data_IF_605816371600
#
_entry.id   IF_605816371600
#
_cell.length_a   1.000
_cell.length_b   1.000
_cell.length_c   1.000
_cell.angle_alpha   90.00
_cell.angle_beta   90.00
_cell.angle_gamma   90.00
#
_symmetry.space_group_name_H-M   'P 1'
#
loop_
_entity.id
_entity.type
_entity.pdbx_description
1 polymer ?
#
# COMPACT_ATOMS: atom_id res chain seq x y z
N UNK A 1 -80.55 -38.86 25.79
CA UNK A 1 -81.00 -40.24 26.20
C UNK A 1 -81.37 -40.81 24.60
N UNK A 2 -80.79 -42.19 23.73
CA UNK A 2 -80.74 -42.87 22.93
C UNK A 2 -81.38 -42.29 21.33
N UNK A 3 -79.86 -42.55 20.82
CA UNK A 3 -79.18 -43.65 20.10
C UNK A 3 -80.21 -44.33 18.97
N UNK A 4 -79.73 -44.63 17.23
CA UNK A 4 -79.37 -45.58 16.80
C UNK A 4 -79.38 -44.65 15.00
N UNK A 5 -78.85 -44.55 14.05
CA UNK A 5 -77.60 -46.01 13.93
C UNK A 5 -78.82 -46.94 12.80
N UNK A 6 -78.56 -47.32 11.74
CA UNK A 6 -77.93 -48.16 10.67
C UNK A 6 -78.91 -48.37 9.88
N UNK A 7 -78.44 -48.15 8.68
CA UNK A 7 -78.09 -49.35 7.52
C UNK A 7 -78.38 -49.42 6.69
N UNK A 8 -77.06 -49.76 5.03
CA UNK A 8 -76.91 -49.76 3.43
C UNK A 8 -77.49 -51.00 3.55
N UNK A 9 -78.26 -51.16 2.27
CA UNK A 9 -77.25 -52.02 1.37
C UNK A 9 -77.24 -51.83 -0.08
N UNK A 10 -76.01 -51.56 -0.82
CA UNK A 10 -74.96 -52.98 -1.20
C UNK A 10 -75.79 -53.49 -2.52
N UNK A 11 -75.17 -53.53 -3.14
CA UNK A 11 -75.26 -53.94 -4.41
C UNK A 11 -76.32 -54.64 -5.24
N UNK A 12 -76.63 -53.74 -6.82
CA UNK A 12 -77.35 -54.62 -7.82
C UNK A 12 -76.45 -54.12 -8.71
N UNK A 13 -75.63 -54.89 -9.70
CA UNK A 13 -74.90 -54.98 -10.92
C UNK A 13 -75.79 -55.88 -11.68
N UNK A 14 -76.04 -55.33 -12.65
CA UNK A 14 -76.57 -56.20 -14.06
C UNK A 14 -76.48 -55.10 -15.39
N UNK A 15 -75.79 -55.55 -16.39
CA UNK A 15 -76.38 -55.70 -17.88
C UNK A 15 -76.08 -54.25 -18.66
N UNK A 16 -74.91 -54.43 -18.91
CA UNK A 16 -73.92 -53.39 -19.83
C UNK A 16 -75.14 -53.13 -21.50
N UNK A 17 -75.30 -51.85 -20.91
CA UNK A 17 -75.76 -50.75 -22.57
C UNK A 17 -74.06 -50.27 -22.60
N UNK A 18 -72.95 -50.85 -23.49
CA UNK A 18 -72.36 -49.58 -23.77
C UNK A 18 -73.07 -48.41 -24.60
N UNK A 19 -72.88 -47.60 -23.77
CA UNK A 19 -73.15 -46.11 -24.42
C UNK A 19 -71.58 -45.75 -25.04
N UNK A 20 -71.51 -46.28 -26.46
CA UNK A 20 -70.56 -45.81 -27.05
C UNK A 20 -69.65 -44.49 -26.93
N UNK A 21 -68.79 -44.53 -27.23
CA UNK A 21 -68.33 -43.09 -27.27
C UNK A 21 -68.47 -42.48 -28.39
N UNK A 22 -69.37 -41.94 -29.04
CA UNK A 22 -69.97 -41.40 -30.41
C UNK A 22 -68.85 -40.27 -31.04
N UNK A 23 -67.69 -39.99 -29.93
CA UNK A 23 -66.76 -38.80 -30.35
C UNK A 23 -65.67 -38.99 -30.02
N UNK A 24 -64.86 -40.88 -29.64
CA UNK A 24 -63.72 -41.11 -29.19
C UNK A 24 -62.33 -40.08 -30.26
N UNK A 25 -62.45 -40.02 -31.38
CA UNK A 25 -61.76 -39.56 -32.46
C UNK A 25 -61.44 -37.76 -31.98
N UNK A 26 -62.69 -37.59 -31.54
CA UNK A 26 -62.52 -35.58 -31.21
C UNK A 26 -61.67 -35.77 -29.46
N UNK A 27 -61.88 -36.48 -29.24
CA UNK A 27 -61.61 -36.51 -27.49
C UNK A 27 -60.26 -36.79 -27.64
N UNK A 28 -59.19 -37.69 -28.44
CA UNK A 28 -58.24 -38.02 -28.82
C UNK A 28 -57.50 -36.75 -29.23
N UNK A 29 -58.09 -36.05 -30.22
CA UNK A 29 -57.35 -34.91 -31.09
C UNK A 29 -57.83 -33.54 -30.07
N UNK A 30 -58.57 -33.38 -28.73
CA UNK A 30 -58.64 -32.76 -27.81
C UNK A 30 -57.58 -33.06 -26.81
N UNK A 31 -57.46 -34.06 -26.17
CA UNK A 31 -56.15 -34.03 -25.56
C UNK A 31 -54.78 -34.08 -26.26
N UNK A 32 -55.12 -34.44 -27.42
CA UNK A 32 -53.78 -34.23 -28.13
C UNK A 32 -52.93 -32.15 -28.10
N UNK A 33 -54.31 -31.70 -29.01
CA UNK A 33 -54.28 -30.19 -28.62
C UNK A 33 -53.91 -29.71 -27.21
N UNK A 34 -54.34 -30.42 -26.00
CA UNK A 34 -54.43 -29.93 -24.88
C UNK A 34 -52.62 -29.90 -24.54
N UNK A 35 -52.05 -31.10 -25.21
CA UNK A 35 -50.88 -31.76 -24.80
C UNK A 35 -50.01 -30.89 -25.38
N UNK A 36 -50.11 -30.33 -26.83
CA UNK A 36 -49.71 -29.42 -27.45
C UNK A 36 -49.41 -27.93 -26.36
N UNK A 37 -50.59 -27.61 -25.64
CA UNK A 37 -50.80 -26.03 -25.21
C UNK A 37 -50.04 -26.30 -24.16
N UNK A 38 -49.79 -27.40 -23.89
CA UNK A 38 -48.54 -27.75 -22.19
C UNK A 38 -47.30 -27.45 -23.09
N UNK A 39 -46.77 -28.04 -23.84
CA UNK A 39 -45.23 -28.15 -24.26
C UNK A 39 -45.26 -26.68 -24.88
N UNK A 40 -46.46 -25.31 -25.56
CA UNK A 40 -46.02 -24.03 -25.71
C UNK A 40 -45.89 -23.45 -24.26
N UNK A 41 -46.57 -24.03 -23.15
CA UNK A 41 -47.02 -22.93 -22.46
C UNK A 41 -45.51 -23.11 -21.36
N UNK A 42 -44.75 -24.10 -21.43
CA UNK A 42 -43.55 -24.78 -21.15
C UNK A 42 -42.37 -23.87 -21.74
N UNK A 43 -42.37 -24.18 -22.92
CA UNK A 43 -41.99 -23.13 -23.88
C UNK A 43 -41.30 -21.60 -23.35
N UNK A 44 -43.13 -21.36 -23.18
CA UNK A 44 -42.52 -19.80 -22.89
C UNK A 44 -42.17 -19.67 -21.33
N UNK A 45 -42.44 -20.80 -20.30
CA UNK A 45 -41.48 -20.00 -19.25
C UNK A 45 -39.91 -20.34 -19.68
N UNK A 46 -39.39 -21.23 -20.24
CA UNK A 46 -38.32 -21.46 -20.58
C UNK A 46 -37.87 -19.75 -21.23
N UNK A 47 -38.59 -19.15 -21.75
CA UNK A 47 -37.98 -18.44 -22.93
C UNK A 47 -38.18 -16.94 -21.28
N UNK A 48 -38.85 -16.93 -20.37
CA UNK A 48 -39.13 -15.95 -19.16
C UNK A 48 -37.77 -16.62 -17.92
N UNK A 49 -37.81 -17.69 -17.95
CA UNK A 49 -36.05 -17.72 -17.45
C UNK A 49 -35.01 -17.43 -17.77
N UNK A 50 -35.07 -17.58 -19.17
CA UNK A 50 -33.80 -17.24 -19.85
C UNK A 50 -33.73 -15.63 -19.57
N UNK A 51 -34.85 -14.67 -19.86
CA UNK A 51 -35.00 -13.51 -19.89
C UNK A 51 -34.42 -13.30 -18.66
N UNK A 52 -35.12 -13.24 -17.22
CA UNK A 52 -34.63 -13.83 -16.19
C UNK A 52 -33.05 -13.48 -15.92
N UNK A 53 -32.57 -14.73 -16.47
CA UNK A 53 -31.27 -15.22 -15.80
C UNK A 53 -30.06 -14.17 -16.94
N UNK A 54 -30.55 -14.03 -18.48
CA UNK A 54 -29.78 -12.63 -18.81
C UNK A 54 -29.75 -11.24 -17.91
N UNK A 55 -30.85 -10.70 -17.18
CA UNK A 55 -31.17 -9.74 -16.71
C UNK A 55 -30.43 -9.52 -15.44
N UNK A 56 -30.35 -10.66 -14.69
CA UNK A 56 -29.90 -10.96 -13.37
C UNK A 56 -28.27 -10.97 -13.84
N UNK A 57 -27.37 -11.61 -14.81
CA UNK A 57 -26.35 -11.66 -15.27
C UNK A 57 -25.53 -10.45 -15.30
N UNK A 58 -26.54 -9.65 -16.27
CA UNK A 58 -26.01 -8.03 -16.50
C UNK A 58 -25.91 -7.45 -15.12
N UNK A 59 -26.66 -7.22 -14.61
CA UNK A 59 -26.73 -6.70 -13.42
C UNK A 59 -25.81 -6.94 -12.37
N UNK A 60 -25.51 -8.64 -12.20
CA UNK A 60 -24.68 -9.35 -11.41
C UNK A 60 -22.96 -8.83 -11.61
N UNK A 61 -22.98 -8.59 -13.13
CA UNK A 61 -21.66 -8.68 -13.34
C UNK A 61 -21.17 -6.93 -13.47
N UNK A 62 -21.95 -6.05 -13.19
CA UNK A 62 -21.99 -4.52 -12.79
C UNK A 62 -22.10 -4.26 -11.35
N UNK A 63 -22.43 -5.14 -10.47
CA UNK A 63 -21.82 -5.38 -9.01
C UNK A 63 -20.56 -5.58 -8.92
N UNK A 64 -20.11 -7.01 -9.15
CA UNK A 64 -18.86 -7.07 -9.49
C UNK A 64 -17.78 -6.32 -10.27
N UNK A 65 -17.74 -5.36 -10.47
CA UNK A 65 -16.88 -4.60 -11.16
C UNK A 65 -16.96 -3.21 -10.15
N UNK A 66 -17.84 -3.23 -9.75
CA UNK A 66 -18.03 -2.01 -8.64
C UNK A 66 -17.18 -2.60 -7.44
N UNK A 67 -17.45 -3.58 -6.85
CA UNK A 67 -16.90 -4.24 -5.61
C UNK A 67 -15.75 -4.35 -6.20
N UNK A 68 -14.78 -4.29 -7.39
CA UNK A 68 -13.40 -4.13 -7.86
C UNK A 68 -13.00 -2.89 -8.00
N UNK A 69 -13.52 -2.16 -8.44
CA UNK A 69 -13.08 -0.53 -8.13
C UNK A 69 -13.37 -0.09 -7.06
N UNK A 70 -14.03 -0.34 -6.08
CA UNK A 70 -13.96 -0.20 -4.59
C UNK A 70 -13.02 -1.01 -4.21
N UNK A 71 -12.67 -2.09 -4.66
CA UNK A 71 -11.27 -2.97 -3.48
C UNK A 71 -9.78 -2.07 -3.97
N UNK A 72 -9.95 -1.74 -5.33
CA UNK A 72 -8.71 -0.90 -5.72
C UNK A 72 -8.69 0.27 -5.03
N UNK A 73 -9.61 0.99 -5.18
CA UNK A 73 -10.16 2.56 -4.50
C UNK A 73 -9.28 2.38 -2.93
N UNK A 74 -10.16 1.50 -2.26
CA UNK A 74 -9.62 1.24 -0.52
C UNK A 74 -7.97 0.36 -0.66
N UNK A 75 -7.46 0.24 -1.23
CA UNK A 75 -5.86 -0.28 -1.70
C UNK A 75 -5.35 0.95 -1.48
N UNK A 76 -5.78 1.49 -2.57
CA UNK A 76 -4.81 2.96 -3.40
C UNK A 76 -4.86 4.09 -2.03
N UNK A 77 -6.52 4.08 -0.89
CA UNK A 77 -6.30 4.69 0.08
C UNK A 77 -5.76 4.63 1.45
N UNK A 78 -5.20 3.19 1.79
CA UNK A 78 -4.51 3.15 2.24
C UNK A 78 -3.32 2.74 2.42
N UNK A 79 -3.18 3.11 1.33
CA UNK A 79 -1.31 3.44 0.91
C UNK A 79 -0.98 4.72 1.06
N UNK A 80 -2.14 5.63 0.63
CA UNK A 80 -2.07 7.13 0.66
C UNK A 80 -1.64 7.38 2.55
N UNK A 81 -2.71 6.71 3.28
CA UNK A 81 -2.65 6.65 4.40
C UNK A 81 -1.82 6.79 5.68
N UNK A 82 -0.98 5.60 5.01
CA UNK A 82 0.32 5.29 5.44
C UNK A 82 1.72 5.94 5.12
N UNK A 83 1.80 6.35 4.01
CA UNK A 83 2.38 7.68 3.40
C UNK A 83 1.83 9.06 3.86
N UNK A 84 1.00 9.45 4.39
CA UNK A 84 0.88 10.58 5.48
C UNK A 84 1.54 10.49 6.76
N UNK A 85 1.81 9.08 6.81
CA UNK A 85 1.43 8.91 8.56
C UNK A 85 3.54 8.82 8.61
N UNK A 86 4.12 8.03 7.70
CA UNK A 86 5.37 8.15 7.29
C UNK A 86 5.85 9.79 7.47
N UNK A 87 5.21 10.74 6.44
CA UNK A 87 5.21 11.78 6.25
C UNK A 87 5.38 13.02 7.71
N UNK A 88 4.34 12.23 8.53
CA UNK A 88 4.69 13.19 9.84
C UNK A 88 5.54 12.65 10.81
N UNK A 89 6.15 11.19 10.73
CA UNK A 89 7.14 10.84 11.34
C UNK A 89 8.68 11.61 10.67
N UNK A 90 8.84 11.51 9.27
CA UNK A 90 10.16 12.29 9.12
C UNK A 90 10.19 13.88 9.51
N UNK A 91 8.79 14.64 9.44
CA UNK A 91 8.83 15.91 9.41
C UNK A 91 9.37 15.80 11.44
N UNK A 92 8.93 14.99 12.16
CA UNK A 92 9.00 15.19 13.35
C UNK A 92 10.56 14.86 13.73
N UNK A 93 10.90 13.62 13.43
CA UNK A 93 12.58 13.51 13.15
C UNK A 93 13.31 14.70 12.59
N UNK A 94 13.18 14.99 11.31
CA UNK A 94 14.04 16.44 10.50
C UNK A 94 13.69 17.69 11.72
N UNK A 95 12.73 17.68 12.59
CA UNK A 95 12.60 18.74 13.65
C UNK A 95 14.01 18.36 14.66
N UNK A 96 13.89 17.50 14.88
CA UNK A 96 14.99 16.91 16.02
C UNK A 96 16.14 16.91 15.85
N UNK A 97 16.39 16.52 14.50
CA UNK A 97 18.03 16.95 13.80
C UNK A 97 18.21 17.87 13.94
N UNK A 98 17.65 18.56 13.26
CA UNK A 98 17.57 20.21 13.05
C UNK A 98 18.45 20.63 13.43
N UNK A 99 17.33 20.52 15.03
CA UNK A 99 17.61 21.74 16.02
C UNK A 99 18.97 21.28 16.90
N UNK A 100 19.31 19.99 16.64
CA UNK A 100 21.06 19.32 17.15
C UNK A 100 22.09 20.23 16.28
N UNK A 101 21.63 19.90 14.97
CA UNK A 101 22.40 20.34 14.09
C UNK A 101 22.75 22.21 13.82
N UNK A 102 21.54 22.98 14.59
CA UNK A 102 21.87 24.04 14.71
C UNK A 102 23.17 24.21 16.32
N UNK A 103 22.27 23.15 16.88
CA UNK A 103 23.08 23.66 18.60
C UNK A 103 24.42 23.31 17.73
N UNK A 104 25.20 22.40 17.54
CA UNK A 104 26.17 21.81 17.04
C UNK A 104 27.09 23.08 16.32
N UNK A 105 26.27 23.96 15.09
CA UNK A 105 26.58 24.88 13.85
C UNK A 105 27.25 25.66 14.99
N UNK A 106 26.36 26.50 16.28
CA UNK A 106 26.50 27.57 16.96
C UNK A 106 27.35 27.21 18.12
N UNK A 107 27.78 26.23 18.27
CA UNK A 107 29.06 25.58 19.09
C UNK A 107 30.24 26.05 17.94
N UNK A 108 30.35 25.22 17.23
CA UNK A 108 31.25 25.44 16.10
C UNK A 108 31.81 26.71 15.75
N UNK A 109 30.90 27.64 15.30
CA UNK A 109 30.80 29.37 15.43
C UNK A 109 31.60 29.50 16.74
N UNK A 110 30.73 29.56 17.68
CA UNK A 110 31.75 30.27 19.09
C UNK A 110 32.84 29.70 18.68
N UNK A 111 33.30 28.51 18.80
CA UNK A 111 34.70 28.00 18.52
C UNK A 111 35.79 29.00 18.23
N UNK A 112 35.12 28.88 16.86
CA UNK A 112 36.04 29.90 15.13
C UNK A 112 36.24 31.52 16.05
N UNK A 113 35.15 32.19 16.68
CA UNK A 113 35.45 33.25 16.43
C UNK A 113 36.64 33.38 18.11
N UNK A 114 36.38 32.46 19.22
CA UNK A 114 37.31 32.51 20.48
C UNK A 114 38.48 32.46 20.10
N UNK A 115 38.85 31.17 19.10
CA UNK A 115 40.31 31.08 17.89
C UNK A 115 40.78 32.29 17.36
N UNK A 116 40.39 33.21 16.80
CA UNK A 116 40.58 34.29 15.38
C UNK A 116 41.02 35.38 16.67
N UNK A 117 40.59 35.41 18.06
CA UNK A 117 40.96 36.39 18.80
C UNK A 117 42.12 36.41 19.26
N UNK A 118 43.00 34.79 19.36
CA UNK A 118 44.05 34.34 19.60
C UNK A 118 45.05 34.65 18.43
N UNK A 119 44.71 34.69 17.30
CA UNK A 119 45.95 34.33 16.52
C UNK A 119 46.47 36.34 16.41
N UNK A 120 45.97 37.13 16.80
CA UNK A 120 46.98 38.20 17.08
C UNK A 120 48.31 37.66 18.00
N UNK A 121 48.43 37.60 18.68
CA UNK A 121 49.24 36.19 19.35
C UNK A 121 49.96 35.45 19.35
N UNK A 122 49.35 34.58 18.29
CA UNK A 122 50.23 33.48 18.10
C UNK A 122 51.33 34.49 16.47
N UNK A 123 50.62 35.35 15.96
CA UNK A 123 51.54 36.24 14.77
C UNK A 123 52.78 36.92 15.53
N UNK A 124 52.22 37.78 16.86
CA UNK A 124 53.47 38.26 17.77
C UNK A 124 54.70 37.10 18.35
N UNK A 125 54.20 36.14 18.22
CA UNK A 125 55.02 35.13 18.67
C UNK A 125 56.09 34.86 17.94
N UNK A 126 54.89 34.25 16.56
CA UNK A 126 55.97 33.97 15.07
C UNK A 126 57.23 35.54 14.91
N UNK A 127 56.49 36.50 15.06
CA UNK A 127 57.99 37.76 14.89
C UNK A 127 58.88 37.64 15.74
N UNK A 128 58.54 37.64 16.83
CA UNK A 128 59.32 37.59 18.21
C UNK A 128 60.96 36.63 18.07
N UNK A 129 60.26 35.33 17.46
CA UNK A 129 60.96 34.28 17.10
C UNK A 129 62.18 34.31 15.94
N UNK A 130 61.11 34.80 14.69
CA UNK A 130 62.05 35.51 13.61
C UNK A 130 63.12 36.24 13.98
N UNK A 131 62.90 37.26 14.75
CA UNK A 131 63.80 38.20 15.12
C UNK A 131 64.76 37.40 16.38
N UNK A 132 64.90 36.52 16.67
CA UNK A 132 65.31 36.10 17.67
C UNK A 132 66.73 34.61 16.55
N UNK A 133 65.96 34.31 15.60
CA UNK A 133 66.83 33.29 14.60
C UNK A 133 67.51 34.40 14.01
N UNK A 134 67.05 35.54 13.33
CA UNK A 134 68.04 36.17 12.67
C UNK A 134 69.29 37.65 13.73
N UNK A 135 69.05 37.06 14.87
CA UNK A 135 69.88 37.57 15.99
C UNK A 135 71.06 36.69 16.07
N UNK A 136 70.27 35.37 15.99
CA UNK A 136 71.28 34.20 15.74
C UNK A 136 72.39 33.66 15.10
N UNK A 137 71.83 33.81 13.61
CA UNK A 137 72.43 33.76 12.47
C UNK A 137 73.67 33.60 12.52
N UNK A 138 74.17 35.40 12.70
CA UNK A 138 75.72 35.88 12.42
C UNK A 138 76.84 34.94 13.50
N UNK A 139 75.99 34.98 15.07
CA UNK A 139 76.59 34.35 15.90
C UNK A 139 77.18 32.82 15.79
N UNK A 140 76.09 32.07 15.30
CA UNK A 140 76.30 30.17 14.96
C UNK A 140 77.40 30.53 13.55
N UNK A 141 77.15 31.71 12.35
CA UNK A 141 78.21 31.32 11.54
C UNK A 141 80.29 31.81 11.79
N UNK A 142 79.94 32.29 13.31
CA UNK A 142 81.37 32.82 13.46
C UNK A 142 81.82 31.68 14.29
N UNK A 143 81.14 30.74 14.97
CA UNK A 143 81.07 29.69 15.72
C UNK A 143 80.33 28.96 15.57
N UNK A 144 80.71 27.80 14.17
CA UNK A 144 79.73 26.93 13.73
C UNK A 144 80.06 25.49 14.33
N UNK A 145 80.89 25.28 15.48
CA UNK A 145 80.89 24.00 16.51
C UNK A 145 81.57 23.23 15.77
N UNK A 146 82.38 22.00 16.80
CA UNK A 146 83.26 21.24 16.18
C UNK A 146 82.64 20.64 14.96
N UNK A 147 83.10 19.81 14.20
CA UNK A 147 82.88 19.73 12.39
C UNK A 147 81.04 20.45 12.10
N UNK A 148 80.79 21.59 11.99
CA UNK A 148 79.81 22.24 12.16
C UNK A 148 78.61 21.78 12.84
N UNK A 149 78.65 21.11 13.78
CA UNK A 149 77.49 20.81 14.57
C UNK A 149 76.66 21.78 14.58
N UNK A 150 76.98 22.39 15.43
CA UNK A 150 75.71 23.86 15.87
C UNK A 150 74.96 24.44 14.68
N UNK A 151 76.01 24.52 13.48
CA UNK A 151 75.39 25.32 12.50
C UNK A 151 74.48 24.06 11.79
N UNK A 152 75.03 23.04 11.86
CA UNK A 152 73.64 21.54 11.12
C UNK A 152 72.67 21.90 12.11
N UNK A 153 72.59 22.08 13.50
CA UNK A 153 71.72 21.74 14.75
C UNK A 153 70.74 22.84 14.20
N UNK A 154 71.39 24.21 14.15
CA UNK A 154 70.75 25.92 13.81
C UNK A 154 69.50 25.30 12.70
N UNK A 155 70.46 25.25 11.47
CA UNK A 155 69.52 25.11 10.27
C UNK A 155 68.38 24.03 10.60
N UNK A 156 68.24 23.21 11.31
CA UNK A 156 67.45 22.30 11.49
C UNK A 156 65.83 22.93 11.83
N UNK A 157 66.86 23.41 13.06
CA UNK A 157 65.64 24.23 14.04
C UNK A 157 65.04 25.13 13.63
N UNK A 158 65.71 26.33 12.59
CA UNK A 158 65.32 27.23 11.72
C UNK A 158 64.00 26.81 10.57
N UNK A 159 64.49 25.56 10.11
CA UNK A 159 63.87 25.04 9.03
C UNK A 159 62.33 24.21 9.62
N UNK A 160 62.67 23.89 10.48
CA UNK A 160 61.53 23.04 11.97
C UNK A 160 60.78 24.78 11.71
N UNK A 161 61.40 25.32 12.19
CA UNK A 161 60.39 26.66 13.17
C UNK A 161 59.59 27.65 11.81
N UNK A 162 60.16 27.38 10.95
CA UNK A 162 59.54 28.15 9.58
C UNK A 162 58.53 27.26 8.54
N UNK A 163 58.82 25.86 8.83
CA UNK A 163 57.24 24.72 8.47
C UNK A 163 56.67 25.08 9.16
N UNK A 164 56.37 25.04 10.63
CA UNK A 164 55.38 25.13 11.65
C UNK A 164 54.97 26.56 11.54
N UNK A 165 55.50 27.93 11.07
CA UNK A 165 55.22 29.24 10.79
C UNK A 165 54.02 29.28 9.56
N UNK A 166 54.71 28.51 8.23
CA UNK A 166 54.13 28.16 7.50
C UNK A 166 52.80 27.14 7.55
N UNK A 167 52.47 26.04 8.41
CA UNK A 167 51.74 25.92 8.64
C UNK A 167 50.67 26.61 8.97
N UNK A 168 50.68 27.57 10.62
CA UNK A 168 49.76 28.15 11.16
C UNK A 168 49.35 29.02 9.77
N UNK A 169 50.14 29.37 9.24
CA UNK A 169 49.49 30.95 8.16
C UNK A 169 48.29 30.09 7.01
N UNK A 170 48.80 29.17 6.81
CA UNK A 170 47.91 28.18 6.20
C UNK A 170 46.50 27.56 6.67
N UNK A 171 46.74 27.12 7.96
CA UNK A 171 45.14 27.23 9.17
C UNK A 171 44.50 28.33 9.56
N UNK A 172 45.18 29.31 9.84
CA UNK A 172 45.00 30.95 9.80
C UNK A 172 43.57 31.18 8.42
N UNK A 173 44.40 30.98 6.98
CA UNK A 173 43.70 31.20 5.79
C UNK A 173 42.48 30.33 5.46
N UNK A 174 42.61 29.32 6.24
CA UNK A 174 41.46 27.98 5.88
C UNK A 174 40.40 28.63 7.01
N UNK A 175 40.76 29.07 8.10
CA UNK A 175 39.72 29.36 9.37
C UNK A 175 39.17 30.47 8.56
N UNK A 176 39.74 32.08 8.24
CA UNK A 176 39.07 32.83 7.56
C UNK A 176 38.12 32.61 6.32
N UNK A 177 38.52 31.69 5.63
CA UNK A 177 37.55 31.13 4.87
C UNK A 177 36.08 30.49 5.19
N UNK A 178 36.45 29.52 6.23
CA UNK A 178 35.59 28.81 6.98
C UNK A 178 34.43 30.07 8.08
N UNK A 179 34.88 30.85 8.69
CA UNK A 179 33.76 31.66 9.21
C UNK A 179 33.49 32.59 8.27
N UNK A 180 33.74 33.02 7.00
CA UNK A 180 32.86 33.76 6.10
C UNK A 180 32.04 32.79 5.53
N UNK A 181 32.26 32.00 5.26
CA UNK A 181 30.83 30.85 4.80
C UNK A 181 29.75 30.72 5.73
N UNK A 182 30.22 30.42 6.77
CA UNK A 182 29.50 29.97 8.52
C UNK A 182 28.10 31.21 8.62
N UNK A 183 29.14 32.63 8.32
CA UNK A 183 28.43 33.84 8.46
C UNK A 183 27.18 33.75 7.35
N UNK A 184 27.15 32.99 6.38
CA UNK A 184 26.24 33.13 5.02
C UNK A 184 25.59 31.86 5.80
N UNK A 185 25.42 30.89 6.06
CA UNK A 185 24.79 29.65 7.06
C UNK A 185 23.59 30.07 7.98
N UNK A 186 24.03 31.04 8.60
CA UNK A 186 23.17 32.05 9.24
C UNK A 186 21.81 32.30 8.67
N UNK A 187 21.42 33.14 7.99
CA UNK A 187 20.47 33.43 7.16
C UNK A 187 19.94 31.98 6.40
N UNK A 188 20.42 31.34 6.23
CA UNK A 188 19.70 30.11 5.31
C UNK A 188 19.27 29.30 6.60
N UNK A 189 19.40 29.19 7.84
CA UNK A 189 19.06 27.95 8.88
C UNK A 189 18.11 28.75 9.14
N UNK A 190 17.90 30.21 8.93
CA UNK A 190 16.05 30.83 9.45
C UNK A 190 15.45 30.61 7.90
N UNK A 191 16.11 30.17 6.76
CA UNK A 191 14.68 29.67 6.02
C UNK A 191 14.47 28.86 5.95
N UNK A 192 14.59 27.86 7.01
CA UNK A 192 14.34 26.13 6.89
C UNK A 192 13.13 26.33 7.64
N UNK A 193 12.99 27.40 8.99
CA UNK A 193 11.67 27.03 9.49
C UNK A 193 10.45 27.46 8.63
N UNK A 194 10.07 28.28 7.24
CA UNK A 194 9.09 28.48 6.69
C UNK A 194 8.70 27.24 5.70
N UNK A 195 9.88 26.83 5.41
CA UNK A 195 9.36 25.35 4.65
C UNK A 195 9.22 24.34 5.26
N UNK A 196 9.68 24.10 6.73
CA UNK A 196 8.99 23.18 7.10
C UNK A 196 7.86 23.63 8.28
N UNK A 197 7.15 24.98 8.18
CA UNK A 197 6.07 25.18 8.35
C UNK A 197 4.78 24.64 7.36
N UNK A 198 5.35 25.08 6.26
CA UNK A 198 4.88 24.74 5.21
C UNK A 198 4.34 23.17 5.14
N UNK A 199 5.34 22.48 5.04
CA UNK A 199 5.54 21.09 5.59
C UNK A 199 4.08 20.45 6.50
N UNK A 200 4.56 21.20 7.85
CA UNK A 200 3.58 20.66 8.33
C UNK A 200 1.80 21.42 8.18
N UNK A 201 2.35 22.07 8.07
CA UNK A 201 0.86 23.02 7.22
C UNK A 201 -0.38 22.05 6.28
N UNK A 202 0.54 21.82 5.16
CA UNK A 202 -0.06 20.55 4.25
C UNK A 202 -0.14 19.52 4.70
N UNK A 203 0.40 18.60 5.93
CA UNK A 203 0.46 17.41 6.63
C UNK A 203 -0.59 17.48 7.10
N UNK A 204 -0.73 18.73 8.41
CA UNK A 204 -2.69 18.55 8.95
C UNK A 204 -3.49 18.46 8.32
N UNK A 205 -3.59 19.59 6.74
CA UNK A 205 -4.81 19.65 5.86
C UNK A 205 -4.76 17.86 5.08
N UNK A 206 -4.01 17.51 5.00
CA UNK A 206 -3.94 16.02 4.45
C UNK A 206 -4.35 14.87 5.59
N UNK A 207 -3.83 15.25 6.64
CA UNK A 207 -4.93 14.25 7.95
C UNK A 207 -6.12 14.56 7.77
N UNK A 208 -6.62 16.06 8.16
CA UNK A 208 -8.11 16.21 7.65
C UNK A 208 -9.13 15.72 6.48
N UNK A 209 -8.41 15.51 5.65
CA UNK A 209 -8.53 15.43 4.21
C UNK A 209 -9.02 13.81 4.23
N UNK A 210 -7.91 12.81 4.62
CA UNK A 210 -7.78 11.73 4.54
C UNK A 210 -8.97 10.80 5.67
N UNK A 211 -9.06 12.20 7.16
CA UNK A 211 -10.05 11.50 7.79
C UNK A 211 -11.17 11.76 7.18
N UNK A 212 -11.99 12.76 6.12
CA UNK A 212 -13.18 12.96 5.44
C UNK A 212 -12.86 11.78 4.61
N UNK A 213 -11.68 11.40 3.73
CA UNK A 213 -11.89 10.29 2.83
C UNK A 213 -12.14 8.94 3.27
N UNK A 214 -11.40 8.81 4.05
CA UNK A 214 -11.77 7.33 5.02
C UNK A 214 -13.22 7.26 5.41
N UNK A 215 -13.97 8.32 6.22
CA UNK A 215 -15.25 8.38 6.31
C UNK A 215 -16.07 7.51 5.09
N UNK A 216 -16.13 8.24 4.00
CA UNK A 216 -16.76 8.44 2.67
C UNK A 216 -16.40 7.32 2.30
N UNK A 217 -15.31 6.73 2.24
CA UNK A 217 -14.76 4.89 1.82
C UNK A 217 -15.54 4.40 2.98
N UNK A 218 -15.79 4.19 4.16
CA UNK A 218 -16.59 3.09 4.90
C UNK A 218 -18.43 3.66 4.36
N UNK A 219 -18.57 4.79 4.23
CA UNK A 219 -20.01 5.37 3.59
C UNK A 219 -20.45 4.37 2.36
N UNK A 220 -19.32 3.87 1.91
CA UNK A 220 -19.68 3.61 0.40
C UNK A 220 -19.59 1.94 0.73
N UNK A 221 -19.28 1.23 1.53
CA UNK A 221 -18.35 0.09 1.21
C UNK A 221 -20.71 -0.75 1.86
N UNK A 222 -21.54 -0.39 3.04
CA UNK A 222 -22.24 -1.12 3.46
C UNK A 222 -23.15 -1.20 2.77
N UNK A 223 -23.21 0.06 1.38
CA UNK A 223 -24.63 -0.33 0.51
C UNK A 223 -24.40 -0.87 -0.47
N UNK A 224 -22.74 -0.86 -0.84
CA UNK A 224 -22.09 -2.02 -1.82
C UNK A 224 -22.36 -3.84 -1.14
N UNK A 225 -22.08 -4.04 0.16
CA UNK A 225 -22.50 -5.17 0.95
C UNK A 225 -24.09 -5.51 0.66
N UNK A 226 -24.98 -4.71 0.92
CA UNK A 226 -26.39 -4.72 0.72
C UNK A 226 -26.74 -5.25 -0.19
N UNK A 227 -26.76 -4.68 -1.66
CA UNK A 227 -26.72 -4.91 -2.58
C UNK A 227 -26.24 -5.97 -3.29
N UNK A 228 -24.93 -6.75 -2.69
CA UNK A 228 -24.58 -7.98 -3.13
C UNK A 228 -25.55 -8.89 -2.83
N UNK A 229 -26.19 -9.21 -1.22
CA UNK A 229 -26.77 -10.10 -0.47
C UNK A 229 -28.34 -10.26 -1.53
N UNK A 230 -28.95 -8.68 -1.80
CA UNK A 230 -29.78 -8.62 -2.56
C UNK A 230 -29.65 -9.65 -3.67
N UNK A 231 -28.91 -9.05 -4.53
CA UNK A 231 -28.17 -9.93 -5.87
C UNK A 231 -28.19 -11.27 -5.37
N UNK A 232 -27.27 -11.87 -4.86
CA UNK A 232 -27.57 -13.12 -3.94
C UNK A 232 -28.91 -13.76 -3.58
N UNK A 233 -29.53 -13.06 -2.87
CA UNK A 233 -31.19 -13.76 -2.83
C UNK A 233 -31.65 -13.90 -4.55
N UNK A 234 -31.92 -12.62 -4.99
CA UNK A 234 -31.93 -12.98 -6.53
C UNK A 234 -31.72 -14.08 -7.38
N UNK A 235 -30.46 -14.75 -7.14
CA UNK A 235 -29.51 -15.72 -7.97
C UNK A 235 -30.49 -17.32 -7.35
N UNK A 236 -30.61 -17.15 -6.01
CA UNK A 236 -31.59 -18.40 -5.35
C UNK A 236 -33.01 -18.59 -5.80
N UNK A 237 -33.55 -17.38 -5.74
CA UNK A 237 -34.91 -17.30 -6.28
C UNK A 237 -34.78 -17.85 -8.31
N UNK A 238 -33.53 -17.20 -8.69
CA UNK A 238 -33.90 -17.75 -10.52
C UNK A 238 -33.24 -19.23 -10.23
N UNK A 239 -32.40 -19.74 -9.68
CA UNK A 239 -32.52 -21.04 -9.31
C UNK A 239 -33.37 -22.22 -9.38
N UNK A 240 -34.30 -21.46 -8.28
CA UNK A 240 -35.42 -21.91 -7.63
C UNK A 240 -36.78 -22.56 -8.94
N UNK A 241 -36.65 -21.20 -9.58
CA UNK A 241 -37.55 -21.09 -11.04
C UNK A 241 -37.14 -22.46 -12.08
N UNK A 242 -36.02 -22.34 -12.08
CA UNK A 242 -35.11 -22.76 -12.99
C UNK A 242 -35.41 -24.72 -12.52
N UNK A 243 -35.43 -24.55 -11.52
CA UNK A 243 -35.46 -26.18 -11.21
C UNK A 243 -37.27 -26.76 -10.88
N UNK A 244 -37.85 -25.70 -10.58
CA UNK A 244 -38.99 -26.03 -10.39
C UNK A 244 -39.66 -26.37 -11.73
N UNK A 245 -39.12 -25.35 -13.02
CA UNK A 245 -38.95 -25.59 -14.47
C UNK A 245 -38.53 -27.16 -15.04
N UNK A 246 -37.75 -27.50 -14.36
CA UNK A 246 -37.31 -28.60 -15.15
C UNK A 246 -37.93 -30.37 -13.73
N UNK A 247 -38.43 -30.14 -12.94
CA UNK A 247 -39.23 -30.63 -12.24
C UNK A 247 -40.66 -31.10 -13.23
N UNK A 248 -41.11 -29.74 -13.62
CA UNK A 248 -42.23 -29.89 -14.86
C UNK A 248 -42.14 -30.68 -15.97
N UNK A 249 -40.90 -30.58 -16.39
CA UNK A 249 -40.37 -31.19 -17.81
C UNK A 249 -40.29 -32.41 -17.61
N UNK A 250 -39.90 -32.74 -16.36
CA UNK A 250 -40.28 -34.47 -16.15
C UNK A 250 -41.71 -34.58 -15.88
N UNK A 251 -42.48 -34.39 -15.46
CA UNK A 251 -44.24 -34.72 -15.63
C UNK A 251 -44.74 -34.59 -16.65
N UNK A 252 -44.37 -33.30 -17.64
CA UNK A 252 -44.65 -33.07 -19.48
C UNK A 252 -44.32 -34.77 -19.65
N UNK A 253 -42.85 -34.81 -20.03
CA UNK A 253 -42.42 -35.69 -20.63
C UNK A 253 -43.66 -37.58 -19.97
N UNK A 254 -43.37 -37.78 -18.62
CA UNK A 254 -44.27 -39.11 -18.65
C UNK A 254 -46.03 -38.73 -18.69
N UNK A 255 -46.49 -37.60 -18.77
CA UNK A 255 -47.46 -37.25 -18.80
C UNK A 255 -48.05 -37.43 -20.57
N UNK A 256 -46.93 -36.76 -21.78
CA UNK A 256 -46.78 -37.14 -23.38
C UNK A 256 -47.00 -38.74 -23.36
N UNK A 257 -45.71 -39.49 -22.26
CA UNK A 257 -45.92 -40.82 -22.85
C UNK A 257 -46.80 -41.39 -22.63
N UNK A 258 -47.89 -41.24 -21.76
CA UNK A 258 -49.22 -41.91 -21.11
C UNK A 258 -49.80 -41.63 -22.81
N UNK A 259 -50.39 -40.92 -23.94
CA UNK A 259 -50.92 -40.06 -24.48
C UNK A 259 -50.22 -40.85 -26.04
N UNK A 260 -48.91 -40.66 -26.18
CA UNK A 260 -48.19 -41.45 -26.96
C UNK A 260 -48.66 -43.03 -26.73
N UNK A 261 -48.51 -44.04 -25.77
CA UNK A 261 -48.66 -45.34 -25.68
C UNK A 261 -50.11 -45.11 -26.29
N UNK A 262 -51.15 -44.85 -25.71
CA UNK A 262 -52.68 -44.14 -26.46
C UNK A 262 -52.68 -44.55 -28.19
N UNK A 263 -52.10 -43.60 -28.57
CA UNK A 263 -51.68 -43.67 -29.97
C UNK A 263 -51.22 -44.68 -30.69
N UNK A 264 -49.93 -44.53 -30.13
CA UNK A 264 -48.81 -45.68 -30.71
C UNK A 264 -49.45 -46.83 -31.10
N UNK A 265 -49.82 -47.63 -29.55
CA UNK A 265 -49.97 -48.58 -29.14
C UNK A 265 -51.60 -49.13 -28.95
N UNK A 266 -52.46 -48.33 -28.20
CA UNK A 266 -53.90 -48.82 -27.96
C UNK A 266 -54.84 -48.51 -29.02
N UNK A 267 -54.69 -47.52 -29.90
CA UNK A 267 -55.34 -47.12 -30.90
C UNK A 267 -55.41 -48.36 -32.22
N UNK A 268 -53.82 -48.22 -32.33
CA UNK A 268 -54.24 -49.79 -33.89
C UNK A 268 -54.84 -50.75 -33.02
N UNK A 269 -54.30 -51.00 -32.22
CA UNK A 269 -54.55 -52.49 -31.47
C UNK A 269 -56.25 -52.62 -31.39
N UNK A 270 -57.02 -51.45 -31.11
CA UNK A 270 -58.50 -51.24 -30.88
C UNK A 270 -59.08 -51.98 -31.62
N UNK A 271 -58.46 -52.73 -33.63
CA UNK A 271 -59.38 -52.55 -34.59
C UNK A 271 -60.74 -51.52 -35.35
N UNK A 272 -61.41 -50.97 -34.31
CA UNK A 272 -62.15 -50.02 -34.96
C UNK A 272 -61.76 -48.66 -34.94
N UNK A 273 -60.36 -48.00 -34.36
CA UNK A 273 -59.94 -46.65 -34.72
C UNK A 273 -58.57 -47.12 -35.31
N UNK A 274 -58.43 -48.09 -35.53
CA UNK A 274 -56.99 -48.07 -36.65
C UNK A 274 -56.42 -47.49 -37.45
N UNK A 275 -57.44 -47.18 -38.56
CA UNK A 275 -57.18 -46.56 -39.77
C UNK A 275 -57.57 -44.77 -39.22
N UNK A 276 -57.44 -44.62 -38.52
CA UNK A 276 -57.92 -42.77 -38.23
C UNK A 276 -56.45 -42.00 -38.07
N UNK A 277 -55.84 -40.90 -38.71
CA UNK A 277 -54.79 -40.07 -38.86
C UNK A 277 -54.90 -39.18 -37.66
N UNK A 278 -53.95 -39.09 -36.78
CA UNK A 278 -54.20 -37.83 -35.81
C UNK A 278 -52.80 -37.03 -36.31
N UNK A 279 -53.08 -35.66 -35.51
CA UNK A 279 -52.84 -34.87 -36.08
C UNK A 279 -50.91 -34.42 -35.38
N UNK A 280 -50.06 -34.41 -35.80
CA UNK A 280 -48.14 -34.28 -35.38
C UNK A 280 -48.50 -33.92 -33.87
N UNK A 281 -47.60 -34.02 -33.12
CA UNK A 281 -47.67 -33.41 -31.92
C UNK A 281 -45.59 -33.02 -32.44
N UNK A 282 -45.23 -31.58 -32.79
CA UNK A 282 -43.54 -31.78 -32.22
C UNK A 282 -43.32 -31.61 -30.93
N UNK A 283 -42.35 -32.21 -30.44
CA UNK A 283 -42.28 -31.97 -28.80
C UNK A 283 -40.62 -31.91 -28.68
N UNK A 284 -39.71 -32.27 -29.40
CA UNK A 284 -38.46 -32.25 -29.09
C UNK A 284 -37.77 -31.25 -28.65
N UNK A 285 -37.76 -30.06 -30.01
CA UNK A 285 -37.53 -28.96 -29.75
C UNK A 285 -37.70 -28.01 -28.57
N UNK A 286 -38.76 -28.07 -27.36
CA UNK A 286 -39.11 -27.85 -26.40
C UNK A 286 -38.76 -28.22 -24.93
N UNK A 287 -38.05 -29.34 -25.27
CA UNK A 287 -37.63 -29.52 -23.54
C UNK A 287 -36.32 -29.79 -23.64
N UNK A 288 -35.37 -28.67 -23.62
CA UNK A 288 -34.09 -28.91 -22.99
C UNK A 288 -33.99 -28.23 -21.74
N UNK A 289 -32.70 -28.85 -20.83
CA UNK A 289 -32.89 -28.68 -19.45
C UNK A 289 -32.63 -27.54 -19.16
N UNK A 290 -33.32 -26.81 -18.26
CA UNK A 290 -32.71 -25.04 -18.23
C UNK A 290 -32.12 -25.25 -17.04
N UNK A 291 -30.71 -24.54 -17.51
CA UNK A 291 -29.66 -24.52 -17.00
C UNK A 291 -28.63 -22.52 -16.28
N UNK A 292 -29.07 -22.56 -15.14
CA UNK A 292 -28.49 -20.87 -15.15
C UNK A 292 -27.87 -20.82 -14.46
N UNK A 293 -26.92 -19.37 -14.99
CA UNK A 293 -25.74 -18.64 -14.40
C UNK A 293 -25.66 -19.02 -12.24
N UNK A 294 -24.77 -19.79 -12.34
CA UNK A 294 -24.24 -19.80 -11.11
C UNK A 294 -23.36 -18.82 -10.76
N UNK A 295 -24.28 -17.51 -9.30
CA UNK A 295 -23.47 -16.50 -8.87
C UNK A 295 -22.85 -17.06 -7.63
N UNK A 296 -21.62 -17.24 -7.70
CA UNK A 296 -21.13 -17.53 -6.16
C UNK A 296 -20.42 -15.89 -5.36
N UNK A 297 -20.72 -15.65 -4.90
CA UNK A 297 -19.62 -14.75 -3.60
C UNK A 297 -18.38 -15.23 -3.31
N UNK A 298 -17.34 -14.83 -4.03
CA UNK A 298 -15.97 -14.87 -3.91
C UNK A 298 -15.98 -14.20 -2.48
N UNK A 299 -16.11 -15.16 -1.51
CA UNK A 299 -15.60 -14.30 -0.12
C UNK A 299 -14.18 -14.25 -0.10
N UNK A 300 -13.67 -13.37 -0.40
CA UNK A 300 -12.64 -12.43 -0.16
C UNK A 300 -12.35 -11.85 1.28
N UNK A 301 -12.26 -12.40 1.72
CA UNK A 301 -11.57 -11.87 3.43
C UNK A 301 -10.57 -12.37 3.05
N UNK A 302 -9.86 -10.89 2.49
CA UNK A 302 -7.93 -10.27 2.74
C UNK A 302 -8.72 -9.38 3.49
N UNK A 303 -8.39 -9.72 4.63
CA UNK A 303 -8.53 -8.77 5.78
C UNK A 303 -7.33 -7.57 5.81
N UNK A 304 -7.82 -6.51 5.70
CA UNK A 304 -6.55 -5.28 6.02
C UNK A 304 -5.88 -5.56 7.61
N UNK A 305 -4.81 -6.30 6.78
CA UNK A 305 -4.14 -6.84 8.08
C UNK A 305 -2.91 -5.77 7.79
N UNK A 306 -2.80 -4.43 8.45
CA UNK A 306 -1.81 -3.24 8.58
C UNK A 306 -0.24 -4.21 8.88
N UNK A 307 0.56 -4.56 7.88
CA UNK A 307 2.03 -5.35 8.12
C UNK A 307 3.06 -3.37 8.22
N UNK A 308 2.41 -3.56 9.90
CA UNK A 308 3.41 -2.29 10.72
C UNK A 308 5.19 -3.21 10.12
N UNK A 309 5.31 -2.57 9.17
CA UNK A 309 7.08 -2.55 8.78
C UNK A 309 7.53 -1.10 9.57
N UNK A 310 7.63 -1.94 10.87
CA UNK A 310 8.53 -0.77 12.01
C UNK A 310 10.01 -1.28 12.00
N UNK A 311 10.77 -0.31 11.56
CA UNK A 311 11.88 -0.17 11.84
C UNK A 311 12.92 -1.40 11.79
N UNK A 312 13.67 -1.06 10.73
CA UNK A 312 15.37 -2.05 10.37
C UNK A 312 15.82 -0.43 10.21
N UNK A 313 15.93 0.28 11.07
CA UNK A 313 17.27 1.02 11.26
C UNK A 313 18.17 0.37 12.39
N UNK A 314 19.38 -0.20 12.37
CA UNK A 314 19.92 -0.29 13.26
C UNK A 314 21.48 -0.29 12.82
N UNK A 315 21.88 0.79 12.60
CA UNK A 315 23.20 1.18 12.23
C UNK A 315 24.15 0.70 13.98
N UNK A 316 24.96 -0.28 13.87
CA UNK A 316 26.12 -0.74 14.41
C UNK A 316 27.06 0.23 14.24
N UNK A 317 26.94 1.99 15.67
CA UNK A 317 28.33 2.75 15.95
C UNK A 317 28.53 1.92 17.00
N UNK A 318 29.70 1.87 16.65
CA UNK A 318 30.92 1.19 18.01
C UNK A 318 31.97 2.37 18.67
N UNK A 319 31.44 2.86 19.18
CA UNK A 319 32.16 4.11 19.76
C UNK A 319 32.90 3.34 20.88
N UNK A 320 34.02 3.41 21.48
CA UNK A 320 34.93 3.72 22.17
C UNK A 320 34.64 3.81 23.80
N UNK A 321 35.38 2.84 24.56
CA UNK A 321 36.48 3.13 25.24
C UNK A 321 37.03 2.18 26.30
N UNK A 322 37.80 2.12 26.44
CA UNK A 322 38.76 2.01 27.56
C UNK A 322 40.06 2.53 27.33
N UNK A 323 40.18 3.64 28.22
CA UNK A 323 41.38 4.61 28.84
C UNK A 323 41.49 3.44 30.32
N UNK A 324 43.32 3.35 29.97
CA UNK A 324 43.98 3.55 31.58
C UNK A 324 44.96 4.54 31.38
N UNK A 325 45.06 4.70 32.83
CA UNK A 325 46.47 6.12 32.41
C UNK A 325 47.49 5.79 33.42
N UNK A 326 48.64 6.53 33.10
CA UNK A 326 50.08 6.80 34.19
C UNK A 326 51.09 6.13 34.01
N UNK A 327 52.11 6.84 33.10
CA UNK A 327 53.49 7.51 34.42
C UNK A 327 54.89 5.87 33.88
N UNK A 328 55.95 6.51 33.85
CA UNK A 328 56.82 6.95 34.71
C UNK A 328 58.38 7.24 33.53
N UNK A 329 58.41 8.71 33.76
CA UNK A 329 60.28 9.48 33.79
C UNK A 329 60.80 7.98 33.86
N UNK A 330 61.96 7.90 33.03
CA UNK A 330 63.12 7.05 33.11
C UNK A 330 64.56 8.08 32.94
N UNK A 331 65.13 8.41 33.80
CA UNK A 331 66.53 8.58 33.52
C UNK A 331 67.23 8.67 35.29
N UNK A 332 68.37 8.71 35.54
CA UNK A 332 69.06 8.43 34.57
C UNK A 332 70.45 7.31 35.77
N UNK A 333 71.65 6.85 35.27
CA UNK A 333 72.76 6.81 35.59
C UNK A 333 73.94 6.03 34.83
N UNK A 334 75.23 6.42 34.66
CA UNK A 334 76.61 6.67 35.42
C UNK A 334 77.64 5.42 35.18
N UNK A 335 78.59 5.61 34.41
CA UNK A 335 79.50 6.26 34.41
C UNK A 335 80.74 5.66 33.81
N UNK A 336 81.71 6.32 33.13
CA UNK A 336 83.47 6.25 33.69
C UNK A 336 84.17 7.63 32.21
N UNK A 337 84.71 8.07 32.97
CA UNK A 337 85.31 8.72 32.93
C UNK A 337 87.15 8.50 31.96
N UNK A 338 86.99 9.73 31.14
CA UNK A 338 88.88 9.87 31.44
C UNK A 338 88.94 11.56 30.79
N UNK A 339 89.69 12.36 31.52
CA UNK A 339 89.98 13.58 30.86
C UNK A 339 91.07 13.91 31.02
N UNK A 340 91.30 15.18 30.16
CA UNK A 340 92.40 16.30 29.59
C UNK A 340 91.92 17.63 30.16
N UNK A 341 92.39 18.71 30.81
CA UNK A 341 92.42 19.85 30.89
C UNK A 341 92.97 20.56 29.93
N UNK A 342 91.85 21.94 29.39
CA UNK A 342 92.31 23.05 28.96
C UNK A 342 91.60 23.66 28.77
N UNK A 343 91.91 25.00 29.77
CA UNK A 343 90.88 26.36 29.56
C UNK A 343 89.70 26.55 29.14
N UNK A 344 88.97 27.36 30.34
CA UNK A 344 87.32 27.68 29.79
C UNK A 344 87.59 28.88 28.73
N UNK A 345 87.03 28.20 27.68
CA UNK A 345 86.20 29.22 26.32
C UNK A 345 85.06 29.73 27.04
N UNK A 346 84.54 30.54 26.63
CA UNK A 346 83.05 30.62 27.34
C UNK A 346 82.05 29.69 26.26
N UNK A 347 81.40 29.05 26.65
CA UNK A 347 80.16 28.14 26.88
C UNK A 347 79.49 28.01 26.29
N UNK A 348 79.81 28.61 24.69
CA UNK A 348 79.04 29.17 23.67
C UNK A 348 78.16 28.40 23.01
N UNK A 349 78.23 26.90 22.98
CA UNK A 349 77.87 25.78 22.73
C UNK A 349 75.97 25.56 23.42
N UNK A 350 76.59 26.07 25.21
CA UNK A 350 75.62 25.63 26.28
C UNK A 350 74.67 26.84 25.61
N UNK A 351 74.92 27.92 25.83
CA UNK A 351 74.20 29.01 25.09
C UNK A 351 73.22 28.85 23.60
N UNK A 352 73.81 28.30 22.50
CA UNK A 352 73.04 27.72 21.50
C UNK A 352 72.34 26.76 21.62
N UNK A 353 72.65 26.09 22.05
CA UNK A 353 71.61 24.98 22.86
C UNK A 353 70.24 25.39 23.70
N UNK A 354 70.58 26.13 24.19
CA UNK A 354 69.70 26.70 25.14
C UNK A 354 68.81 27.84 24.47
N UNK A 355 69.44 28.13 23.03
CA UNK A 355 68.39 29.18 22.45
C UNK A 355 67.57 28.56 21.23
N UNK A 356 68.54 27.64 20.58
CA UNK A 356 67.70 26.00 19.76
C UNK A 356 66.59 25.49 20.60
N UNK A 357 66.64 25.49 21.48
CA UNK A 357 65.47 24.19 22.56
C UNK A 357 64.34 25.95 22.08
N UNK A 358 64.43 26.86 22.78
CA UNK A 358 63.78 28.02 22.74
C UNK A 358 62.83 28.08 21.47
N UNK A 359 63.65 27.97 20.52
CA UNK A 359 62.95 27.79 18.83
C UNK A 359 62.10 26.85 18.81
N UNK A 360 63.04 26.05 19.09
CA UNK A 360 62.13 24.28 18.78
C UNK A 360 60.87 24.15 19.51
N UNK A 361 60.83 24.47 21.13
CA UNK A 361 59.91 24.63 21.31
C UNK A 361 58.16 25.83 21.20
N UNK A 362 59.21 26.50 20.70
CA UNK A 362 57.79 27.73 19.93
C UNK A 362 57.23 27.16 18.58
N UNK A 363 58.61 26.11 18.11
CA UNK A 363 58.44 25.92 16.97
C UNK A 363 57.21 24.39 17.21
N UNK A 364 56.87 24.09 17.97
CA UNK A 364 56.48 22.80 18.67
C UNK A 364 54.53 23.39 18.97
N UNK A 365 54.75 24.21 19.91
CA UNK A 365 53.72 25.22 19.83
C UNK A 365 52.72 25.32 18.90
N UNK A 366 53.65 26.17 17.87
CA UNK A 366 52.77 26.48 16.91
C UNK A 366 51.96 25.77 15.96
N UNK A 367 53.17 24.44 16.00
CA UNK A 367 52.56 23.65 14.93
C UNK A 367 51.46 23.05 15.74
N UNK A 368 51.28 22.58 17.00
CA UNK A 368 50.02 22.39 17.92
C UNK A 368 48.86 23.49 17.83
N UNK A 369 49.09 24.22 17.68
CA UNK A 369 48.29 25.87 17.43
C UNK A 369 47.18 25.37 15.73
N UNK A 370 48.52 25.04 14.85
CA UNK A 370 47.87 24.99 13.75
C UNK A 370 47.14 23.51 13.34
N UNK A 371 47.57 23.04 14.29
CA UNK A 371 46.10 21.48 14.02
C UNK A 371 45.19 21.93 14.64
N UNK A 372 45.47 22.44 16.04
CA UNK A 372 44.03 22.85 16.24
C UNK A 372 42.96 23.74 15.40
N UNK A 373 43.63 25.04 15.04
CA UNK A 373 42.87 25.35 14.13
C UNK A 373 42.55 25.02 12.68
N UNK A 374 43.30 24.01 12.15
CA UNK A 374 42.39 22.83 11.54
C UNK A 374 41.57 21.77 11.83
N UNK A 375 41.61 21.80 13.08
CA UNK A 375 40.41 20.73 13.69
C UNK A 375 39.37 21.80 13.93
N UNK A 376 39.55 23.04 14.19
CA UNK A 376 38.13 23.48 14.68
C UNK A 376 37.46 23.58 12.82
N UNK A 377 38.26 24.39 11.75
CA UNK A 377 37.89 24.74 11.01
C UNK A 377 37.14 23.53 10.12
N UNK A 378 37.51 22.52 10.22
CA UNK A 378 37.07 20.89 10.03
C UNK A 378 35.66 20.77 10.70
N UNK A 379 35.37 20.85 11.95
CA UNK A 379 34.31 20.50 12.36
C UNK A 379 33.41 21.37 12.20
N UNK A 380 33.74 22.87 11.68
CA UNK A 380 32.61 24.01 11.00
C UNK A 380 32.46 23.99 9.97
N UNK A 381 33.60 23.25 9.00
CA UNK A 381 32.54 22.69 7.88
C UNK A 381 31.80 21.56 7.58
N UNK A 382 32.09 20.60 8.71
CA UNK A 382 30.70 19.24 8.74
C UNK A 382 29.94 19.81 9.25
N UNK A 383 29.85 20.85 10.41
CA UNK A 383 28.39 21.49 11.08
C UNK A 383 27.52 22.03 9.69
N UNK A 384 28.36 23.08 8.68
CA UNK A 384 28.03 23.90 7.83
C UNK A 384 27.41 22.58 6.58
N UNK A 385 27.92 21.37 5.81
CA UNK A 385 27.63 20.85 5.14
C UNK A 385 26.48 20.05 6.00
N UNK A 386 25.87 19.87 7.18
CA UNK A 386 24.90 19.04 7.70
C UNK A 386 23.88 20.03 7.62
N UNK A 387 23.84 21.22 8.19
CA UNK A 387 23.17 22.74 7.69
C UNK A 387 22.50 22.70 6.40
N UNK A 388 23.39 22.62 5.16
CA UNK A 388 23.09 22.46 3.56
C UNK A 388 22.35 21.02 3.23
N UNK A 389 22.46 20.13 3.66
CA UNK A 389 21.60 18.95 3.82
C UNK A 389 20.60 19.04 4.26
N UNK A 390 20.03 19.52 5.65
CA UNK A 390 18.65 20.16 6.40
C UNK A 390 17.86 20.99 5.38
N UNK A 391 18.34 22.04 4.99
CA UNK A 391 17.99 22.80 4.12
C UNK A 391 17.16 21.99 2.61
N UNK A 392 17.94 21.28 2.22
CA UNK A 392 17.41 20.40 1.13
C UNK A 392 16.39 19.62 1.67
N UNK A 393 16.88 18.85 2.45
CA UNK A 393 15.78 17.91 3.21
C UNK A 393 14.30 18.67 3.68
N UNK A 394 14.53 20.42 4.17
CA UNK A 394 12.91 20.92 4.59
C UNK A 394 12.55 20.87 3.44
N UNK A 395 12.90 21.39 2.09
CA UNK A 395 12.19 21.44 1.00
C UNK A 395 12.02 20.41 0.73
N UNK A 396 12.44 19.00 0.27
CA UNK A 396 11.99 18.18 0.02
C UNK A 396 10.73 17.14 0.90
N UNK A 397 10.70 17.78 2.20
CA UNK A 397 9.39 17.54 3.13
C UNK A 397 8.44 18.13 2.60
N UNK A 398 8.82 19.26 2.25
CA UNK A 398 7.42 20.23 2.12
C UNK A 398 7.00 19.87 0.24
N UNK A 399 8.06 19.55 -0.38
CA UNK A 399 7.19 19.49 -1.67
C UNK A 399 6.65 17.56 -1.51
N UNK A 400 7.06 16.94 -0.79
CA UNK A 400 6.17 15.48 -0.63
C UNK A 400 4.72 15.79 0.27
N UNK A 401 4.91 16.73 1.20
CA UNK A 401 3.95 16.93 1.71
C UNK A 401 2.42 17.73 0.49
N UNK A 402 2.86 18.46 -0.24
CA UNK A 402 2.12 19.26 -1.18
C UNK A 402 1.63 18.05 -2.05
N UNK A 403 2.82 16.72 -2.75
CA UNK A 403 2.14 15.87 -3.68
C UNK A 403 1.59 14.75 -2.60
N UNK A 404 1.86 14.67 -1.76
CA UNK A 404 0.39 13.81 -1.23
C UNK A 404 -1.12 14.56 -0.65
N UNK A 405 -0.97 15.47 -0.75
CA UNK A 405 -1.96 16.47 -0.48
C UNK A 405 -2.88 16.24 -1.88
N UNK A 406 -2.46 17.00 -3.04
CA UNK A 406 -2.62 16.80 -3.80
C UNK A 406 -3.43 15.46 -4.44
N UNK A 407 -2.55 14.08 -4.12
CA UNK A 407 -2.94 13.00 -4.28
C UNK A 407 -4.44 12.48 -3.48
N UNK A 408 -4.26 13.34 -2.21
CA UNK A 408 -5.50 13.04 -1.43
C UNK A 408 -6.62 13.94 -1.80
N UNK A 409 -6.60 15.06 -2.60
CA UNK A 409 -7.39 15.46 -3.39
C UNK A 409 -8.30 14.63 -4.50
N UNK A 410 -7.07 14.01 -5.52
CA UNK A 410 -7.23 13.34 -6.42
C UNK A 410 -8.32 12.12 -5.79
N UNK A 411 -7.76 11.89 -4.58
CA UNK A 411 -8.88 10.58 -4.19
C UNK A 411 -10.53 11.25 -3.96
N UNK A 412 -10.40 11.90 -3.23
CA UNK A 412 -11.45 12.57 -2.79
C UNK A 412 -12.41 12.69 -4.47
N UNK A 413 -11.88 13.14 -5.13
CA UNK A 413 -12.77 12.93 -6.38
C UNK A 413 -12.98 11.71 -7.34
N UNK A 414 -12.18 10.52 -7.01
CA UNK A 414 -12.71 8.88 -7.03
C UNK A 414 -13.35 8.47 -5.93
N UNK A 415 -13.39 8.84 -5.06
CA UNK A 415 -15.05 8.20 -3.99
C UNK A 415 -15.83 8.79 -3.98
N UNK A 416 -16.08 10.29 -4.67
CA UNK A 416 -17.14 11.04 -4.77
C UNK A 416 -17.88 10.28 -6.40
N UNK A 417 -17.34 9.82 -7.21
CA UNK A 417 -17.30 9.38 -8.57
C UNK A 417 -17.96 7.70 -8.27
N UNK A 418 -17.11 7.30 -7.47
CA UNK A 418 -17.55 5.72 -6.31
C UNK A 418 -19.11 5.78 -5.93
N UNK A 419 -19.23 6.77 -5.23
CA UNK A 419 -20.46 7.30 -4.54
C UNK A 419 -21.27 7.07 -5.66
N UNK A 420 -21.26 8.23 -6.43
CA UNK A 420 -21.91 8.96 -7.41
C UNK A 420 -22.78 7.38 -8.69
N UNK A 421 -21.55 6.81 -8.98
CA UNK A 421 -21.78 5.62 -9.56
C UNK A 421 -22.36 4.31 -8.79
N UNK A 422 -22.54 4.43 -7.23
CA UNK A 422 -22.96 3.51 -6.48
C UNK A 422 -24.58 3.85 -6.40
N UNK A 423 -25.03 4.91 -6.36
CA UNK A 423 -26.19 5.74 -6.17
C UNK A 423 -26.85 4.86 -7.68
N UNK A 424 -26.22 5.42 -8.85
CA UNK A 424 -26.95 5.11 -9.91
C UNK A 424 -27.04 3.14 -9.92
N UNK A 425 -26.37 2.48 -9.65
CA UNK A 425 -26.39 1.19 -9.06
C UNK A 425 -27.86 0.79 -8.72
N UNK A 426 -28.07 1.71 -7.75
CA UNK A 426 -29.03 1.08 -6.54
C UNK A 426 -30.31 1.72 -6.85
N UNK A 427 -30.14 2.81 -7.75
CA UNK A 427 -31.44 3.69 -8.34
C UNK A 427 -32.12 2.70 -9.23
N UNK A 428 -31.27 1.33 -10.60
CA UNK A 428 -31.12 0.65 -11.18
C UNK A 428 -31.55 -0.88 -10.89
N UNK A 429 -31.56 -1.11 -9.49
CA UNK A 429 -31.61 -2.18 -8.58
C UNK A 429 -33.38 -2.19 -8.45
N UNK A 430 -33.74 -0.86 -8.17
CA UNK A 430 -35.26 -1.08 -8.09
C UNK A 430 -36.19 -1.17 -9.19
N UNK A 431 -35.35 -1.30 -10.47
CA UNK A 431 -35.82 -1.66 -11.73
C UNK A 431 -35.74 -2.97 -12.31
N UNK A 432 -34.52 -3.62 -11.73
CA UNK A 432 -34.08 -4.90 -12.01
C UNK A 432 -35.16 -5.43 -11.35
N UNK A 433 -35.41 -5.18 -10.01
CA UNK A 433 -35.89 -6.03 -9.06
C UNK A 433 -37.82 -6.15 -10.17
N UNK A 434 -37.93 -5.23 -9.91
CA UNK A 434 -39.48 -5.60 -10.59
C UNK A 434 -39.45 -6.43 -12.17
N UNK A 435 -38.44 -6.18 -12.76
CA UNK A 435 -38.29 -6.84 -13.91
C UNK A 435 -38.14 -8.06 -13.81
N UNK A 436 -36.98 -8.38 -12.82
CA UNK A 436 -36.71 -9.87 -12.53
C UNK A 436 -38.01 -10.94 -11.69
N UNK A 437 -39.01 -10.22 -10.64
CA UNK A 437 -40.08 -10.64 -10.08
C UNK A 437 -41.26 -10.92 -11.23
N UNK A 438 -41.37 -9.83 -11.92
CA UNK A 438 -42.58 -10.14 -13.33
C UNK A 438 -42.09 -11.05 -14.09
N UNK A 439 -40.69 -11.08 -14.30
CA UNK A 439 -40.35 -12.32 -15.51
C UNK A 439 -40.56 -13.82 -14.80
N UNK A 440 -39.83 -13.98 -13.08
CA UNK A 440 -40.00 -14.97 -12.22
C UNK A 440 -41.45 -15.65 -12.20
N UNK A 441 -42.39 -14.39 -11.57
CA UNK A 441 -43.62 -15.08 -11.37
C UNK A 441 -44.55 -15.39 -12.73
N UNK A 442 -44.15 -14.76 -14.00
CA UNK A 442 -44.87 -15.33 -14.97
C UNK A 442 -44.34 -16.13 -15.84
N UNK A 443 -42.87 -17.09 -15.40
CA UNK A 443 -42.31 -18.61 -15.55
C UNK A 443 -43.27 -19.31 -15.06
N UNK A 444 -43.53 -19.27 -13.69
CA UNK A 444 -43.68 -19.93 -12.34
C UNK A 444 -45.40 -20.37 -12.69
N UNK A 445 -45.73 -19.39 -13.28
CA UNK A 445 -47.64 -19.59 -13.63
C UNK A 445 -47.36 -20.29 -14.92
N UNK A 446 -46.73 -20.06 -15.75
CA UNK A 446 -46.67 -20.89 -17.38
C UNK A 446 -45.51 -22.36 -16.99
N UNK A 447 -45.09 -22.65 -16.00
CA UNK A 447 -44.79 -23.64 -15.48
C UNK A 447 -46.00 -24.84 -15.08
N UNK A 448 -46.92 -23.84 -14.23
CA UNK A 448 -47.85 -24.78 -13.65
C UNK A 448 -48.90 -24.64 -14.35
N UNK A 449 -49.57 -24.00 -15.35
CA UNK A 449 -50.03 -23.92 -16.50
C UNK A 449 -49.80 -25.07 -17.40
N UNK A 450 -48.08 -25.37 -17.78
CA UNK A 450 -48.08 -26.56 -18.70
C UNK A 450 -47.81 -27.73 -17.91
N UNK A 451 -47.73 -28.06 -16.41
CA UNK A 451 -48.15 -29.04 -15.65
C UNK A 451 -49.83 -29.25 -15.51
N UNK A 452 -50.61 -28.03 -15.49
CA UNK A 452 -52.00 -28.79 -15.37
C UNK A 452 -52.91 -29.03 -16.68
N UNK A 453 -52.35 -28.75 -17.76
CA UNK A 453 -52.81 -29.25 -19.32
C UNK A 453 -52.26 -30.22 -19.18
N UNK A 454 -50.60 -30.95 -19.22
CA UNK A 454 -50.05 -32.16 -20.00
C UNK A 454 -50.53 -33.13 -18.31
N UNK A 455 -51.78 -32.78 -17.26
CA UNK A 455 -52.15 -33.71 -16.64
C UNK A 455 -53.42 -34.12 -16.92
N UNK A 456 -53.90 -32.93 -17.36
CA UNK A 456 -55.38 -33.41 -17.71
C UNK A 456 -55.95 -33.78 -19.07
N UNK A 457 -54.24 -33.88 -19.82
CA UNK A 457 -54.21 -34.68 -21.25
C UNK A 457 -53.90 -35.87 -21.12
N UNK A 458 -53.08 -36.18 -20.27
CA UNK A 458 -52.86 -37.93 -20.16
C UNK A 458 -54.18 -38.16 -19.22
N UNK A 459 -54.86 -37.56 -18.36
CA UNK A 459 -56.25 -38.46 -17.36
C UNK A 459 -56.80 -38.53 -18.79
N UNK A 460 -57.28 -37.66 -19.75
CA UNK A 460 -58.15 -37.98 -21.11
C UNK A 460 -57.43 -39.26 -21.23
N UNK A 461 -56.54 -39.23 -21.75
CA UNK A 461 -55.92 -40.35 -22.96
C UNK A 461 -55.85 -41.89 -21.95
N UNK A 462 -55.90 -42.05 -20.27
CA UNK A 462 -56.32 -43.36 -19.82
C UNK A 462 -57.44 -43.41 -19.90
N UNK A 463 -58.83 -42.56 -19.67
CA UNK A 463 -59.89 -42.73 -19.59
C UNK A 463 -60.17 -43.16 -21.13
N UNK A 464 -59.98 -42.86 -22.39
CA UNK A 464 -60.07 -43.32 -23.42
C UNK A 464 -59.45 -44.70 -23.74
N UNK A 465 -57.85 -45.05 -23.43
CA UNK A 465 -57.49 -46.03 -23.06
C UNK A 465 -57.95 -47.40 -22.26
N UNK A 466 -59.74 -46.95 -21.34
CA UNK A 466 -59.96 -47.63 -21.09
C UNK A 466 -61.37 -48.21 -21.28
N UNK A 467 -61.68 -47.46 -22.70
CA UNK A 467 -63.35 -47.40 -23.12
C UNK A 467 -62.99 -48.42 -24.28
N UNK A 468 -61.67 -48.35 -24.99
CA UNK A 468 -60.99 -49.18 -25.81
C UNK A 468 -60.74 -50.31 -25.83
#
# INVERSE_FOLDING_TARGET
MKIQNALIPLFAACAAAFAEPENASGEIEAARAEMKAAFASFSDAQNLIRSADSIFNAESSSLFQKEEEFRSLARDFAELENSAQSLKRRIAAFKTGFAADVEGFKSAKSTLEDVEKILPMARAKIKSIEAAIEALRPKVAQNPGNMYQDKREFESVQADFQSAAAALKSAEESLSSTLVNISVATPKMEGVAPAVALAEDYAARLESLNAENSEKIGNIKAPLEELAEQYAQAGKELAKCAEDANGARAVLMKSYGKLADLVLNKIPASGKFADIEFSRISIFSALPKISVGKWDRGVYDAGFAVADAVDQFAMKSKGEAARTPATLYGAPSVMRNSAAAAQKPQNLRAEFLGEFSKISNAAFEIREAAKFLRAAANEAQLQNAAIDADINAAQSLSMDAISLFSRAQTMQSRIQTAETSNKILESRRAIFKAQFEKLAEAAAKKTEEGVEKAKAAAESAEKIASEI
#
